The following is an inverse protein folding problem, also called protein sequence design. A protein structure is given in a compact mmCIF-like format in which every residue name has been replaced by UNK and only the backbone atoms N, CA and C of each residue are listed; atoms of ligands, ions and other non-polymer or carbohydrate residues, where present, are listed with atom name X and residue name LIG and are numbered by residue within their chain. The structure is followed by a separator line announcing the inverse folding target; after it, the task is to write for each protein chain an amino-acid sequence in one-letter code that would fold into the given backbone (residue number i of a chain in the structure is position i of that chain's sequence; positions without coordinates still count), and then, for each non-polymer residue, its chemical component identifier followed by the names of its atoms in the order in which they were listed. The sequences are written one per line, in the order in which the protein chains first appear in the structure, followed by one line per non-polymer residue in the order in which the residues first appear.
data_IF_609937935564
#
_entry.id   IF_609937935564
#
_cell.length_a   1.000
_cell.length_b   1.000
_cell.length_c   1.000
_cell.angle_alpha   90.00
_cell.angle_beta   90.00
_cell.angle_gamma   90.00
#
_symmetry.space_group_name_H-M   'P 1'
#
loop_
_entity.id
_entity.type
_entity.pdbx_description
1 polymer ?
#
# COMPACT_ATOMS: atom_id res chain seq x y z
N UNK A 1 -15.14 31.84 11.58
CA UNK A 1 -13.92 31.16 12.55
C UNK A 1 -14.76 29.47 12.04
N UNK A 2 -13.55 28.65 11.51
CA UNK A 2 -13.33 27.70 11.29
C UNK A 2 -13.58 26.67 12.64
N UNK A 3 -14.42 25.71 12.59
CA UNK A 3 -14.10 24.56 13.56
C UNK A 3 -14.10 23.61 13.01
N UNK A 4 -13.38 22.48 13.94
CA UNK A 4 -12.97 21.04 13.03
C UNK A 4 -14.86 20.34 12.98
N UNK A 5 -15.56 20.14 14.06
CA UNK A 5 -16.92 20.01 13.84
C UNK A 5 -17.68 21.56 13.19
N UNK A 6 -18.48 21.49 12.50
CA UNK A 6 -18.28 20.36 10.76
C UNK A 6 -17.80 20.96 9.94
N UNK A 7 -16.77 21.89 9.88
CA UNK A 7 -16.09 22.58 8.59
C UNK A 7 -15.13 21.49 8.25
N UNK A 8 -14.35 21.22 8.85
CA UNK A 8 -13.29 20.04 8.14
C UNK A 8 -14.02 18.72 8.45
N UNK A 9 -14.63 18.31 9.14
CA UNK A 9 -15.34 16.81 8.85
C UNK A 9 -16.70 17.15 7.84
N UNK A 10 -17.18 17.86 7.79
CA UNK A 10 -17.80 17.95 6.59
C UNK A 10 -16.84 17.99 4.94
N UNK A 11 -15.75 18.54 5.45
CA UNK A 11 -15.05 18.53 3.98
C UNK A 11 -14.16 16.97 3.93
N UNK A 12 -13.79 16.86 4.74
CA UNK A 12 -13.43 15.13 4.76
C UNK A 12 -14.49 14.19 4.17
N UNK A 13 -15.94 14.37 4.35
CA UNK A 13 -16.96 13.88 4.31
C UNK A 13 -17.25 13.78 3.15
N UNK A 14 -17.05 15.16 2.51
CA UNK A 14 -17.52 15.66 0.85
C UNK A 14 -16.18 14.44 0.21
N UNK A 15 -15.53 13.95 0.33
CA UNK A 15 -14.36 13.55 -0.40
C UNK A 15 -14.54 11.72 -0.12
N UNK A 16 -15.04 11.29 0.61
CA UNK A 16 -15.69 10.20 0.53
C UNK A 16 -17.33 10.14 0.02
N UNK A 17 -17.80 11.12 -0.13
CA UNK A 17 -18.84 10.66 -1.16
C UNK A 17 -18.60 11.02 -2.75
N UNK A 18 -17.64 11.44 -2.91
CA UNK A 18 -16.91 11.77 -4.12
C UNK A 18 -16.89 10.66 -5.20
N UNK A 19 -16.45 9.54 -4.49
CA UNK A 19 -16.13 8.23 -4.72
C UNK A 19 -17.94 7.14 -5.43
N UNK A 20 -18.81 8.54 -5.06
CA UNK A 20 -19.98 7.72 -5.72
C UNK A 20 -21.07 9.20 -6.21
N UNK A 21 -20.33 9.37 -7.47
CA UNK A 21 -20.67 10.36 -8.04
C UNK A 21 -20.91 9.86 -9.69
N UNK A 22 -20.66 8.76 -9.83
CA UNK A 22 -21.40 7.86 -11.43
C UNK A 22 -21.81 6.86 -10.30
N UNK A 23 -22.41 6.40 -11.50
CA UNK A 23 -23.67 4.97 -11.35
C UNK A 23 -22.92 3.93 -11.36
N UNK A 24 -21.60 3.90 -11.44
CA UNK A 24 -20.61 2.61 -11.86
C UNK A 24 -20.24 2.14 -10.78
N UNK A 25 -19.80 3.43 -9.84
CA UNK A 25 -18.86 2.87 -9.03
C UNK A 25 -19.67 2.82 -7.65
N UNK A 26 -19.95 0.87 -6.79
CA UNK A 26 -20.84 0.18 -6.33
C UNK A 26 -20.43 0.22 -4.88
N UNK A 27 -18.50 -0.11 -4.78
CA UNK A 27 -17.72 -0.12 -3.26
C UNK A 27 -16.79 0.83 -3.41
N UNK A 28 -16.54 1.67 -2.99
CA UNK A 28 -15.29 2.98 -2.45
C UNK A 28 -14.38 1.82 -0.86
N UNK A 29 -13.20 1.63 -1.43
CA UNK A 29 -12.02 1.61 -0.11
C UNK A 29 -11.76 2.83 0.14
N UNK A 30 -11.58 3.30 1.49
CA UNK A 30 -11.09 4.55 2.33
C UNK A 30 -9.93 4.26 2.76
N UNK A 31 -8.90 4.51 2.61
CA UNK A 31 -7.68 4.15 3.25
C UNK A 31 -7.67 5.54 4.55
N UNK A 32 -7.37 5.48 5.95
CA UNK A 32 -7.05 6.70 6.80
C UNK A 32 -6.15 6.20 7.56
N UNK A 33 -4.90 7.11 7.26
CA UNK A 33 -3.63 6.88 7.82
C UNK A 33 -3.35 7.19 9.26
N UNK A 34 -2.02 6.67 9.66
CA UNK A 34 -2.08 7.16 11.18
C UNK A 34 -2.37 6.16 11.99
N UNK A 35 -2.13 6.51 13.42
CA UNK A 35 -2.21 5.80 14.40
C UNK A 35 -3.38 6.43 15.34
N UNK A 36 -4.40 5.14 15.34
CA UNK A 36 -5.40 5.56 16.71
C UNK A 36 -5.00 6.61 17.94
N UNK A 37 -5.46 7.49 18.00
CA UNK A 37 -5.14 8.51 19.23
C UNK A 37 -4.18 9.60 19.04
N UNK A 38 -3.56 9.22 17.94
CA UNK A 38 -3.09 10.39 17.04
C UNK A 38 -3.89 11.77 17.03
N UNK A 39 -3.43 12.73 17.12
CA UNK A 39 -4.03 14.17 16.90
C UNK A 39 -4.76 14.42 15.48
N UNK A 40 -3.57 14.32 14.56
CA UNK A 40 -3.81 14.60 13.38
C UNK A 40 -5.10 13.49 13.04
N UNK A 41 -5.08 12.44 13.16
CA UNK A 41 -6.24 11.33 13.00
C UNK A 41 -7.16 11.76 13.36
N UNK A 42 -7.50 12.51 14.68
CA UNK A 42 -8.72 12.61 15.29
C UNK A 42 -9.78 13.34 14.41
N UNK A 43 -9.55 14.11 13.19
CA UNK A 43 -10.54 15.18 12.87
C UNK A 43 -11.30 13.46 11.68
N UNK A 44 -10.42 12.66 10.71
CA UNK A 44 -10.54 11.83 9.88
C UNK A 44 -11.20 10.75 11.20
N UNK A 45 -11.39 10.23 12.31
CA UNK A 45 -11.95 9.22 13.25
C UNK A 45 -13.17 9.47 12.86
N UNK A 46 -13.61 11.00 13.21
CA UNK A 46 -14.83 11.83 14.02
C UNK A 46 -15.35 11.92 12.45
N UNK A 47 -15.14 11.74 11.52
CA UNK A 47 -15.71 12.17 10.08
C UNK A 47 -16.31 10.65 10.18
N UNK A 48 -15.57 9.50 10.19
CA UNK A 48 -15.69 8.37 9.65
C UNK A 48 -16.94 7.92 10.58
N UNK A 49 -17.03 8.26 11.86
CA UNK A 49 -17.91 8.03 13.11
C UNK A 49 -19.28 8.72 12.65
N UNK A 50 -19.28 9.68 11.58
CA UNK A 50 -20.04 10.67 11.41
C UNK A 50 -20.58 10.14 10.18
N UNK A 51 -19.84 10.00 9.07
CA UNK A 51 -20.19 8.88 7.63
C UNK A 51 -21.08 8.16 8.08
N UNK A 52 -20.47 7.03 9.22
CA UNK A 52 -21.42 5.67 9.20
C UNK A 52 -22.06 5.58 9.78
N UNK A 53 -22.50 6.85 10.37
CA UNK A 53 -23.86 7.16 11.14
C UNK A 53 -25.32 7.88 10.26
N UNK A 54 -24.33 8.47 9.38
CA UNK A 54 -25.55 8.84 7.96
C UNK A 54 -25.82 8.05 6.88
N UNK A 55 -25.15 7.30 6.39
CA UNK A 55 -25.23 5.90 5.67
C UNK A 55 -25.60 4.53 6.06
N UNK A 56 -25.43 4.59 7.43
CA UNK A 56 -26.24 3.58 8.27
C UNK A 56 -24.76 2.14 8.17
N UNK A 57 -24.93 1.38 9.08
CA UNK A 57 -23.79 -0.10 9.82
C UNK A 57 -23.73 -0.86 8.35
N UNK A 58 -25.00 -1.40 7.43
CA UNK A 58 -25.16 -1.52 6.18
C UNK A 58 -24.67 -1.59 5.13
N UNK A 59 -24.28 -0.17 5.03
CA UNK A 59 -23.40 0.18 3.97
C UNK A 59 -22.27 1.06 4.42
N UNK A 60 -21.25 0.77 5.36
CA UNK A 60 -20.18 1.48 5.96
C UNK A 60 -19.57 0.29 6.83
N UNK A 61 -18.60 -0.73 6.13
CA UNK A 61 -18.05 -1.41 7.63
C UNK A 61 -16.75 -0.88 7.37
N UNK A 62 -15.87 -1.04 8.60
CA UNK A 62 -14.87 -0.26 9.63
C UNK A 62 -13.98 -1.74 9.53
N UNK A 63 -12.78 -1.70 8.90
CA UNK A 63 -11.62 -2.58 8.90
C UNK A 63 -10.11 -1.78 9.25
N UNK A 64 -10.13 -2.25 11.06
CA UNK A 64 -8.99 -1.99 11.69
C UNK A 64 -7.60 -2.89 11.64
N UNK A 65 -6.96 -2.42 10.75
CA UNK A 65 -5.70 -3.26 10.69
C UNK A 65 -4.83 -2.66 12.33
N UNK A 66 -4.08 -3.77 12.80
CA UNK A 66 -3.22 -3.74 13.92
C UNK A 66 -2.02 -4.17 14.40
N UNK A 67 -1.20 -4.06 15.08
CA UNK A 67 0.15 -4.74 15.06
C UNK A 67 0.12 -5.72 16.14
N UNK A 68 0.21 -6.94 16.18
CA UNK A 68 0.59 -7.72 17.01
C UNK A 68 2.50 -8.01 17.66
N UNK A 69 2.89 -7.34 17.83
CA UNK A 69 4.12 -7.55 18.38
C UNK A 69 4.73 -8.90 18.90
N UNK A 70 5.67 -9.65 18.12
CA UNK A 70 6.69 -10.44 19.04
C UNK A 70 7.50 -10.15 19.47
N UNK A 71 7.86 -10.21 21.36
CA UNK A 71 8.89 -10.46 22.18
C UNK A 71 9.57 -11.74 22.09
N UNK A 72 10.86 -11.56 20.96
CA UNK A 72 11.68 -12.25 21.31
C UNK A 72 12.53 -12.62 23.06
N UNK A 73 12.33 -11.78 23.83
CA UNK A 73 13.06 -12.43 24.82
C UNK A 73 11.67 -13.35 25.40
N UNK A 74 10.61 -13.37 25.31
CA UNK A 74 9.47 -14.14 26.19
C UNK A 74 9.41 -15.11 25.67
N UNK A 75 9.77 -14.96 23.84
CA UNK A 75 9.02 -15.92 22.62
C UNK A 75 7.67 -15.89 22.91
N UNK A 76 6.86 -14.31 23.02
CA UNK A 76 5.12 -14.63 22.90
C UNK A 76 4.61 -13.82 22.09
N UNK A 77 3.77 -13.70 21.41
CA UNK A 77 2.86 -12.77 20.49
C UNK A 77 1.67 -12.08 21.73
N UNK A 78 2.13 -10.61 21.84
CA UNK A 78 0.85 -9.45 22.62
C UNK A 78 0.13 -9.18 21.67
N UNK A 79 -1.40 -9.42 22.75
CA UNK A 79 -2.19 -8.77 21.93
C UNK A 79 -3.05 -7.69 22.65
N UNK A 80 -2.27 -7.10 23.77
CA UNK A 80 -2.67 -5.53 24.53
C UNK A 80 -2.45 -4.43 23.94
N UNK A 81 -1.52 -4.12 22.46
CA UNK A 81 -1.58 -3.24 21.51
C UNK A 81 -2.86 -3.22 20.80
N UNK A 82 -3.06 -4.22 20.30
CA UNK A 82 -4.65 -4.52 19.45
C UNK A 82 -5.83 -3.91 20.14
N UNK A 83 -5.64 -4.35 21.60
CA UNK A 83 -6.82 -4.01 22.63
C UNK A 83 -6.68 -2.85 22.74
N UNK A 84 -5.49 -2.31 23.16
CA UNK A 84 -5.38 -0.37 23.79
C UNK A 84 -6.29 0.45 21.85
N UNK A 85 -5.37 0.07 21.13
CA UNK A 85 -6.27 0.43 19.72
C UNK A 85 -7.69 0.69 19.70
N UNK A 86 -8.27 -0.88 19.62
CA UNK A 86 -9.82 -1.17 19.69
C UNK A 86 -10.26 -0.20 20.53
N UNK A 87 -9.78 -0.27 22.04
CA UNK A 87 -10.61 0.65 23.03
C UNK A 87 -10.07 1.90 22.38
N UNK A 88 -9.62 2.26 22.42
CA UNK A 88 -9.12 3.74 21.44
C UNK A 88 -10.28 4.18 20.50
N UNK A 89 -10.57 3.29 19.96
CA UNK A 89 -11.76 3.24 18.90
C UNK A 89 -13.42 3.66 19.49
N UNK A 90 -13.16 2.08 19.87
CA UNK A 90 -14.65 2.73 20.93
C UNK A 90 -14.85 3.86 21.63
N UNK A 91 -13.90 4.21 22.32
CA UNK A 91 -13.80 5.44 23.24
C UNK A 91 -14.48 6.61 22.00
N UNK A 92 -14.29 6.17 21.22
CA UNK A 92 -14.43 7.20 20.38
C UNK A 92 -16.10 7.13 19.51
N UNK A 93 -16.34 5.88 19.78
CA UNK A 93 -17.94 5.59 19.52
C UNK A 93 -17.90 4.89 18.11
N UNK A 94 -16.63 4.30 17.51
CA UNK A 94 -16.24 3.92 16.30
C UNK A 94 -16.19 1.91 16.99
N UNK A 95 -17.21 1.11 16.33
CA UNK A 95 -16.65 -0.18 16.53
C UNK A 95 -15.98 -0.92 15.16
N UNK A 96 -14.69 -1.34 15.11
CA UNK A 96 -14.48 -2.04 14.36
C UNK A 96 -15.56 -3.32 13.82
N UNK A 97 -15.80 -3.50 12.71
CA UNK A 97 -16.28 -4.59 12.21
C UNK A 97 -15.49 -5.64 11.99
N UNK A 98 -14.32 -5.92 11.36
CA UNK A 98 -13.02 -6.57 10.95
C UNK A 98 -11.81 -5.84 11.61
N UNK A 99 -11.06 -7.02 12.42
CA UNK A 99 -9.98 -7.06 12.63
C UNK A 99 -8.75 -7.47 11.81
N UNK A 100 -7.92 -6.76 11.05
CA UNK A 100 -6.70 -7.51 10.30
C UNK A 100 -5.43 -7.15 11.60
N UNK A 101 -4.90 -8.53 11.73
CA UNK A 101 -3.69 -8.00 13.14
C UNK A 101 -2.40 -8.69 12.13
N UNK A 102 -1.97 -7.65 12.17
CA UNK A 102 -0.26 -7.70 11.57
C UNK A 102 0.83 -8.33 12.14
N UNK A 103 1.41 -9.30 12.31
CA UNK A 103 2.18 -10.16 13.06
C UNK A 103 3.22 -10.54 11.96
N UNK A 104 4.79 -10.99 12.46
CA UNK A 104 6.18 -11.51 11.86
C UNK A 104 5.45 -13.34 11.89
N UNK A 105 4.86 -13.46 13.12
CA UNK A 105 4.44 -15.36 13.49
C UNK A 105 2.99 -15.14 13.36
N UNK A 106 2.80 -16.61 12.66
CA UNK A 106 1.40 -17.10 12.78
C UNK A 106 0.79 -16.85 13.94
N UNK A 107 -0.90 -16.43 14.05
CA UNK A 107 -1.51 -16.55 15.62
C UNK A 107 -2.14 -17.89 15.39
N UNK A 108 -2.15 -17.75 16.67
CA UNK A 108 -2.91 -19.02 17.17
C UNK A 108 -4.35 -19.09 17.52
N UNK A 109 -5.17 -19.95 17.29
CA UNK A 109 -7.19 -19.61 17.76
C UNK A 109 -7.01 -19.07 18.73
N UNK A 110 -6.19 -19.28 20.07
CA UNK A 110 -6.62 -18.90 21.59
C UNK A 110 -5.92 -17.53 21.45
N UNK A 111 -5.11 -16.88 20.82
CA UNK A 111 -4.80 -14.99 20.49
C UNK A 111 -5.98 -15.08 19.53
N UNK A 112 -6.81 -15.63 18.51
CA UNK A 112 -7.70 -14.98 17.90
C UNK A 112 -8.77 -14.55 18.78
N UNK A 113 -9.27 -16.01 19.19
CA UNK A 113 -10.24 -15.98 20.16
C UNK A 113 -10.32 -15.00 21.04
N UNK A 114 -9.09 -14.75 21.72
CA UNK A 114 -8.90 -13.56 22.86
C UNK A 114 -8.64 -11.86 22.42
N UNK A 115 -8.52 -11.95 21.48
CA UNK A 115 -8.81 -10.49 20.53
C UNK A 115 -9.77 -10.39 20.01
N UNK A 116 -11.13 -11.17 19.61
CA UNK A 116 -12.56 -11.33 19.28
C UNK A 116 -13.45 -10.93 20.86
N UNK A 117 -12.86 -11.30 21.77
CA UNK A 117 -13.56 -11.18 23.03
C UNK A 117 -13.16 -10.12 23.54
N UNK A 118 -12.12 -9.55 23.39
CA UNK A 118 -11.86 -8.07 24.28
C UNK A 118 -12.49 -7.25 23.03
N UNK A 119 -12.09 -6.99 21.96
CA UNK A 119 -12.47 -6.22 20.98
C UNK A 119 -13.79 -6.07 20.12
N UNK A 120 -14.18 -7.40 20.59
CA UNK A 120 -15.72 -7.38 21.14
C UNK A 120 -16.68 -7.73 19.18
N UNK A 121 -15.62 -8.38 18.68
CA UNK A 121 -15.96 -8.70 17.13
C UNK A 121 -16.11 -10.22 17.26
N UNK A 122 -16.77 -11.15 15.95
CA UNK A 122 -16.45 -12.04 15.86
C UNK A 122 -15.78 -12.95 15.73
N UNK A 123 -15.04 -14.50 15.94
CA UNK A 123 -13.99 -14.52 15.78
C UNK A 123 -13.53 -15.03 14.39
N UNK A 124 -14.59 -15.39 13.17
CA UNK A 124 -14.44 -15.23 12.11
C UNK A 124 -13.84 -13.67 11.86
N UNK A 125 -14.30 -12.68 12.22
CA UNK A 125 -13.49 -11.49 11.68
C UNK A 125 -12.34 -10.98 12.35
N UNK A 126 -11.60 -11.76 13.03
CA UNK A 126 -9.97 -11.36 13.21
C UNK A 126 -9.11 -12.52 12.50
N UNK A 127 -8.88 -11.98 11.61
CA UNK A 127 -8.01 -11.81 10.52
C UNK A 127 -6.11 -11.63 10.71
N UNK A 128 -5.34 -12.67 10.78
CA UNK A 128 -3.74 -12.81 10.47
C UNK A 128 -3.75 -11.92 9.05
N UNK A 129 -2.45 -11.11 9.26
CA UNK A 129 -1.78 -10.49 8.17
C UNK A 129 -0.19 -11.18 8.33
N UNK A 130 0.30 -12.11 8.00
CA UNK A 130 1.76 -12.20 8.40
C UNK A 130 2.95 -11.21 7.06
N UNK A 131 4.02 -11.35 7.80
CA UNK A 131 5.12 -10.56 6.73
C UNK A 131 4.60 -11.49 5.44
N UNK A 132 5.00 -10.90 4.13
CA UNK A 132 5.67 -11.62 2.99
C UNK A 132 6.99 -11.09 2.29
N UNK A 133 7.58 -12.13 1.92
CA UNK A 133 8.37 -11.48 1.20
C UNK A 133 8.44 -10.40 -0.22
N UNK A 134 7.40 -10.96 -0.90
CA UNK A 134 7.09 -9.71 -1.96
C UNK A 134 6.05 -9.54 -1.61
N UNK A 135 5.66 -7.98 -1.62
CA UNK A 135 4.18 -7.13 -0.93
C UNK A 135 3.11 -7.60 -2.14
N UNK A 136 3.31 -7.91 -3.68
CA UNK A 136 2.30 -8.28 -4.41
C UNK A 136 1.59 -9.75 -3.63
N UNK A 137 2.21 -10.63 -2.69
CA UNK A 137 1.65 -11.76 -1.52
C UNK A 137 0.54 -11.72 -0.91
N UNK A 138 0.60 -10.35 -1.07
CA UNK A 138 -0.35 -9.41 0.39
C UNK A 138 -1.83 -10.45 0.17
N UNK A 139 -2.64 -10.09 -0.71
CA UNK A 139 -3.66 -10.20 -1.26
C UNK A 139 -3.70 -11.94 -1.04
N UNK A 140 -2.94 -12.81 -1.49
CA UNK A 140 -3.01 -13.84 -1.92
C UNK A 140 -3.17 -14.42 -0.37
N UNK A 141 -2.34 -14.05 0.55
CA UNK A 141 -2.50 -14.31 2.43
C UNK A 141 -3.83 -13.59 3.02
N UNK A 142 -4.53 -12.78 2.27
CA UNK A 142 -5.57 -12.21 2.61
C UNK A 142 -6.75 -12.97 2.23
N UNK A 143 -6.79 -13.35 1.11
CA UNK A 143 -7.97 -14.54 0.71
C UNK A 143 -7.53 -15.64 1.41
N UNK A 144 -7.24 -16.52 1.73
CA UNK A 144 -6.60 -17.54 2.84
C UNK A 144 -7.19 -17.12 3.74
N UNK A 145 -7.40 -16.21 4.30
CA UNK A 145 -7.78 -15.45 5.48
C UNK A 145 -9.06 -14.98 5.53
N UNK A 146 -10.15 -15.38 3.97
CA UNK A 146 -11.24 -15.17 3.87
C UNK A 146 -11.81 -13.90 3.65
N UNK A 147 -11.04 -12.13 3.53
CA UNK A 147 -10.92 -11.28 3.97
C UNK A 147 -11.89 -10.82 3.38
N UNK A 148 -12.16 -11.39 1.88
CA UNK A 148 -13.02 -10.50 0.71
C UNK A 148 -14.64 -11.04 1.39
N UNK A 149 -14.70 -12.43 1.54
CA UNK A 149 -15.66 -13.39 1.87
C UNK A 149 -16.50 -12.40 3.38
N UNK A 150 -15.52 -12.27 4.68
CA UNK A 150 -15.93 -11.60 5.50
C UNK A 150 -16.51 -10.09 5.19
N UNK A 151 -16.15 -9.44 4.83
CA UNK A 151 -16.29 -7.71 3.93
C UNK A 151 -17.62 -8.30 3.31
N UNK A 152 -17.44 -8.73 2.54
CA UNK A 152 -18.92 -9.24 1.69
C UNK A 152 -20.31 -9.81 2.67
N UNK A 153 -19.94 -10.39 3.55
CA UNK A 153 -20.97 -10.66 4.49
C UNK A 153 -21.06 -9.47 5.35
N UNK A 154 -20.32 -8.48 5.86
CA UNK A 154 -20.24 -7.35 6.75
C UNK A 154 -21.34 -6.76 6.43
N UNK A 155 -20.84 -6.30 4.42
CA UNK A 155 -21.74 -5.36 3.78
C UNK A 155 -23.23 -5.94 2.92
N UNK A 156 -23.74 -7.55 3.27
CA UNK A 156 -25.00 -8.59 3.00
C UNK A 156 -24.53 -8.30 1.18
N UNK A 157 -23.53 -8.55 1.07
CA UNK A 157 -23.31 -8.42 -0.76
C UNK A 157 -23.36 -9.91 -0.86
N UNK A 158 -23.77 -10.38 -2.35
CA UNK A 158 -23.65 -11.28 -2.53
C UNK A 158 -22.68 -11.67 -3.74
N UNK A 159 -21.56 -11.86 -3.74
CA UNK A 159 -20.37 -12.01 -4.52
C UNK A 159 -19.89 -13.24 -4.70
N UNK A 160 -19.01 -13.47 -5.81
CA UNK A 160 -18.61 -14.81 -5.98
C UNK A 160 -17.48 -15.03 -5.75
N UNK A 161 -16.93 -15.82 -5.65
CA UNK A 161 -15.28 -16.18 -4.83
C UNK A 161 -13.92 -15.26 -6.40
N UNK A 162 -13.14 -14.67 -5.42
CA UNK A 162 -12.54 -13.78 -6.43
C UNK A 162 -11.66 -14.62 -7.46
N UNK A 163 -11.88 -14.48 -8.42
CA UNK A 163 -10.63 -15.29 -9.31
C UNK A 163 -9.29 -14.07 -9.11
N UNK A 164 -8.22 -15.37 -8.96
CA UNK A 164 -6.84 -14.47 -8.45
C UNK A 164 -5.51 -15.32 -9.77
N UNK A 165 -6.39 -16.13 -10.68
CA UNK A 165 -5.29 -16.98 -11.33
C UNK A 165 -4.60 -16.07 -11.76
N UNK A 166 -4.73 -14.78 -12.66
CA UNK A 166 -3.88 -13.89 -13.19
C UNK A 166 -2.30 -13.43 -12.03
N UNK A 167 -2.78 -13.03 -11.09
CA UNK A 167 -2.46 -12.43 -9.86
C UNK A 167 -1.39 -13.42 -9.34
N UNK A 168 -2.23 -14.74 -8.77
CA UNK A 168 -0.99 -15.90 -8.43
C UNK A 168 -0.18 -15.94 -9.91
N UNK A 169 -0.22 -16.00 -11.03
CA UNK A 169 0.97 -16.20 -11.74
C UNK A 169 1.76 -14.70 -11.87
N UNK A 170 1.36 -13.78 -11.98
CA UNK A 170 2.53 -12.71 -11.31
C UNK A 170 3.31 -12.42 -10.65
N UNK A 171 2.50 -13.38 -9.47
CA UNK A 171 3.39 -13.74 -8.03
C UNK A 171 4.51 -14.62 -8.79
N UNK A 172 4.22 -15.65 -8.93
CA UNK A 172 5.18 -16.46 -9.48
C UNK A 172 6.24 -16.33 -10.25
N UNK A 173 5.82 -15.48 -11.15
CA UNK A 173 6.49 -14.88 -12.82
C UNK A 173 8.05 -13.87 -11.68
N UNK A 174 7.49 -13.18 -10.64
CA UNK A 174 7.96 -12.66 -9.60
C UNK A 174 8.99 -13.54 -8.89
N UNK A 175 8.72 -14.39 -8.20
CA UNK A 175 9.49 -15.44 -7.46
C UNK A 175 10.88 -16.18 -8.28
N UNK A 176 10.16 -15.91 -9.78
CA UNK A 176 11.34 -17.28 -10.69
C UNK A 176 11.54 -16.15 -11.79
N UNK A 177 12.08 -14.75 -11.53
CA UNK A 177 13.33 -14.57 -12.91
C UNK A 177 14.12 -15.12 -13.35
N UNK A 178 14.20 -15.05 -14.45
CA UNK A 178 15.55 -15.74 -15.10
C UNK A 178 16.58 -15.01 -16.09
N UNK A 179 16.72 -13.59 -15.91
CA UNK A 179 17.18 -12.86 -15.91
C UNK A 179 17.58 -11.24 -15.04
N UNK A 180 18.16 -10.60 -15.36
CA UNK A 180 18.40 -9.54 -14.59
C UNK A 180 18.97 -8.25 -14.98
N UNK A 181 18.86 -7.14 -14.86
CA UNK A 181 18.82 -6.26 -15.69
C UNK A 181 19.30 -4.95 -14.35
N UNK A 182 19.95 -3.91 -14.76
CA UNK A 182 20.73 -2.97 -13.71
C UNK A 182 19.88 -1.71 -14.88
N UNK A 183 19.44 -0.67 -13.92
CA UNK A 183 18.66 0.63 -14.22
C UNK A 183 19.14 1.81 -13.69
N UNK A 184 19.75 2.28 -14.43
CA UNK A 184 20.31 3.63 -13.52
C UNK A 184 19.33 4.48 -13.34
N UNK A 185 18.49 5.11 -12.20
CA UNK A 185 17.41 5.84 -11.98
C UNK A 185 17.99 7.29 -12.24
N UNK A 186 18.19 8.21 -12.51
CA UNK A 186 18.91 9.10 -12.66
C UNK A 186 17.78 10.45 -12.40
N UNK A 187 17.99 11.50 -10.61
CA UNK A 187 17.31 11.83 -10.31
C UNK A 187 17.90 12.89 -9.44
N UNK A 188 17.09 14.24 -8.90
CA UNK A 188 17.61 14.86 -8.16
C UNK A 188 17.20 14.72 -6.25
N UNK A 189 16.65 13.93 -6.38
CA UNK A 189 15.94 13.65 -4.63
C UNK A 189 16.21 12.07 -4.28
N UNK A 190 17.41 11.65 -4.75
CA UNK A 190 18.01 9.80 -4.74
C UNK A 190 17.77 9.71 -4.00
N UNK A 191 18.39 10.51 -2.87
CA UNK A 191 18.57 10.47 -1.45
C UNK A 191 16.94 9.59 -0.95
N UNK A 192 16.27 10.95 -1.29
CA UNK A 192 14.79 10.11 -0.80
C UNK A 192 14.33 8.96 -1.97
N UNK A 193 14.36 7.61 -1.24
CA UNK A 193 13.55 6.77 -2.11
C UNK A 193 12.35 6.64 -2.40
N UNK A 194 11.39 7.16 -1.77
CA UNK A 194 10.14 7.39 -1.68
C UNK A 194 9.95 8.34 -2.56
N UNK A 195 10.45 9.53 -2.53
CA UNK A 195 9.74 10.57 -4.24
C UNK A 195 9.43 9.74 -5.47
N UNK A 196 10.29 8.38 -5.63
CA UNK A 196 10.39 7.57 -6.73
C UNK A 196 9.89 6.54 -6.93
N UNK A 197 9.11 6.40 -5.51
CA UNK A 197 8.29 4.41 -5.14
C UNK A 197 7.42 4.55 -6.45
N UNK A 198 6.97 5.53 -7.23
CA UNK A 198 5.99 5.23 -8.17
C UNK A 198 7.01 4.94 -9.76
N UNK A 199 7.59 5.36 -9.67
CA UNK A 199 8.86 4.96 -10.95
C UNK A 199 9.77 3.84 -10.60
N UNK A 200 10.16 3.23 -9.36
CA UNK A 200 10.18 2.22 -9.12
C UNK A 200 9.53 1.03 -9.19
N UNK A 201 8.18 1.18 -8.67
CA UNK A 201 6.98 0.21 -8.75
C UNK A 201 6.73 -0.18 -10.30
N UNK A 202 7.02 0.81 -11.18
CA UNK A 202 6.37 0.73 -12.14
C UNK A 202 7.61 -0.42 -13.28
N UNK A 203 9.06 0.11 -13.00
CA UNK A 203 10.52 -1.19 -13.35
C UNK A 203 10.00 -2.15 -13.09
N UNK A 204 9.71 -2.52 -11.54
CA UNK A 204 9.47 -3.62 -11.02
C UNK A 204 8.36 -4.42 -11.74
N UNK A 205 7.15 -3.70 -12.34
CA UNK A 205 6.02 -4.30 -13.17
C UNK A 205 6.49 -4.84 -14.68
N UNK A 206 7.46 -3.79 -15.20
CA UNK A 206 8.75 -4.44 -16.30
C UNK A 206 8.75 -5.39 -16.24
N UNK A 207 10.13 -5.65 -14.99
CA UNK A 207 10.82 -6.80 -14.41
C UNK A 207 9.64 -8.12 -14.80
N UNK A 208 9.04 -8.10 -13.46
CA UNK A 208 7.54 -9.14 -13.81
C UNK A 208 7.79 -9.76 -15.30
N UNK A 209 7.00 -8.79 -16.06
CA UNK A 209 6.60 -9.08 -17.49
C UNK A 209 7.73 -9.57 -18.12
N UNK A 210 8.85 -9.26 -18.20
CA UNK A 210 9.61 -9.53 -18.95
C UNK A 210 10.69 -11.04 -18.22
N UNK A 211 10.11 -11.48 -17.33
CA UNK A 211 11.05 -12.32 -16.35
C UNK A 211 12.78 -12.13 -15.71
N UNK A 212 12.80 -11.18 -15.35
CA UNK A 212 13.77 -10.40 -14.96
C UNK A 212 14.20 -9.57 -13.48
N UNK A 213 14.66 -9.71 -13.33
CA UNK A 213 15.25 -8.83 -11.65
C UNK A 213 15.67 -7.37 -11.71
N UNK A 214 14.68 -6.41 -11.48
CA UNK A 214 15.57 -4.87 -11.84
C UNK A 214 16.30 -4.91 -10.79
N UNK A 215 17.52 -4.32 -11.03
CA UNK A 215 18.66 -3.43 -10.12
C UNK A 215 18.72 -2.51 -10.16
N UNK A 216 18.53 -1.26 -9.36
CA UNK A 216 17.86 0.04 -9.21
C UNK A 216 19.17 0.72 -8.57
N UNK A 217 20.09 1.45 -9.60
CA UNK A 217 21.64 2.11 -9.55
C UNK A 217 20.54 3.92 -9.16
N UNK A 218 20.75 3.89 -8.14
CA UNK A 218 20.13 5.53 -7.78
C UNK A 218 21.57 6.26 -7.99
N UNK A 219 21.09 7.19 -9.28
CA UNK A 219 22.31 8.40 -9.32
C UNK A 219 21.69 10.12 -9.20
N UNK A 220 22.90 10.90 -8.51
CA UNK A 220 22.08 11.68 -8.56
C UNK A 220 22.75 13.00 -9.85
N UNK A 221 21.29 13.25 -9.83
CA UNK A 221 21.49 13.77 -11.78
C UNK A 221 22.59 14.89 -10.97
N UNK A 222 22.66 15.74 -10.15
CA UNK A 222 23.59 17.04 -10.15
C UNK A 222 25.05 16.50 -9.91
N UNK A 223 25.59 15.25 -9.84
CA UNK A 223 26.47 14.54 -9.74
C UNK A 223 26.80 14.45 -11.23
N UNK A 224 26.07 14.18 -12.32
CA UNK A 224 26.74 13.72 -13.46
C UNK A 224 26.91 14.62 -14.33
N UNK A 225 28.75 14.34 -15.08
CA UNK A 225 29.27 15.59 -15.88
C UNK A 225 29.66 14.50 -17.20
N UNK A 226 30.05 15.33 -18.02
CA UNK A 226 30.57 14.41 -19.21
C UNK A 226 31.56 14.01 -19.26
N UNK A 227 32.23 13.50 -17.87
CA UNK A 227 33.98 13.26 -17.80
C UNK A 227 33.39 12.13 -17.26
N UNK A 228 32.38 11.42 -16.40
CA UNK A 228 32.13 10.77 -15.43
C UNK A 228 30.62 9.93 -16.19
N UNK A 229 30.30 9.94 -16.72
CA UNK A 229 29.02 9.71 -17.23
C UNK A 229 29.26 8.33 -17.81
N UNK A 230 30.21 7.79 -18.62
CA UNK A 230 30.42 6.90 -18.77
C UNK A 230 30.85 5.54 -17.71
N UNK A 231 31.74 6.24 -16.80
CA UNK A 231 31.75 5.42 -15.61
C UNK A 231 30.35 5.04 -15.08
N UNK A 232 29.58 5.68 -14.88
CA UNK A 232 28.43 5.75 -14.20
C UNK A 232 27.18 4.95 -14.50
N UNK A 233 27.22 5.12 -16.15
CA UNK A 233 26.15 4.59 -16.29
C UNK A 233 26.23 3.49 -17.61
N UNK A 234 27.73 3.68 -18.01
CA UNK A 234 28.04 2.72 -19.04
C UNK A 234 27.71 0.78 -19.03
N UNK A 235 27.40 0.67 -17.61
CA UNK A 235 27.43 -0.52 -16.93
C UNK A 235 25.66 -1.11 -16.97
N UNK A 236 24.83 0.09 -17.10
CA UNK A 236 23.22 0.05 -16.92
C UNK A 236 23.02 -0.40 -18.38
N UNK A 237 21.92 -1.35 -18.13
CA UNK A 237 20.45 -1.66 -19.37
C UNK A 237 19.72 -0.62 -19.73
N UNK A 238 19.49 0.19 -18.90
CA UNK A 238 18.25 1.57 -19.29
C UNK A 238 18.76 2.42 -18.05
N UNK A 239 18.01 3.86 -18.43
CA UNK A 239 18.40 5.31 -17.92
C UNK A 239 17.23 5.89 -17.69
N UNK A 240 16.38 5.46 -16.82
CA UNK A 240 14.74 6.76 -16.93
C UNK A 240 15.40 8.08 -15.94
N UNK A 241 15.21 9.25 -16.40
CA UNK A 241 15.31 11.12 -15.94
C UNK A 241 13.72 10.93 -15.54
N UNK A 242 13.50 10.56 -14.31
CA UNK A 242 12.35 11.68 -14.14
C UNK A 242 11.97 13.28 -13.39
N UNK A 243 11.47 13.71 -14.99
CA UNK A 243 11.45 15.07 -14.30
C UNK A 243 12.40 16.26 -14.28
N UNK A 244 13.75 15.65 -14.77
CA UNK A 244 14.67 16.88 -14.58
C UNK A 244 15.17 17.22 -16.18
N UNK A 245 14.98 18.48 -16.38
CA UNK A 245 15.34 19.17 -17.51
C UNK A 245 16.96 18.94 -17.52
N UNK A 246 18.03 19.17 -17.06
CA UNK A 246 19.12 19.22 -17.41
C UNK A 246 19.44 17.35 -17.79
N UNK A 247 19.24 16.74 -16.48
CA UNK A 247 19.35 14.99 -16.90
C UNK A 247 18.66 15.06 -18.34
N UNK A 248 17.71 15.25 -18.97
CA UNK A 248 17.13 15.11 -20.56
C UNK A 248 18.55 15.43 -21.63
N UNK A 249 19.32 16.41 -21.28
CA UNK A 249 19.93 16.97 -22.52
C UNK A 249 21.32 15.74 -22.37
N UNK A 250 21.59 15.35 -21.39
CA UNK A 250 22.91 14.25 -21.49
C UNK A 250 22.16 13.16 -22.28
N UNK A 251 21.09 12.68 -21.83
CA UNK A 251 20.60 11.47 -22.31
C UNK A 251 20.58 11.29 -23.97
N UNK A 252 20.17 12.58 -23.92
CA UNK A 252 20.13 12.87 -25.91
C UNK A 252 21.27 13.29 -26.94
N UNK A 253 22.33 13.54 -25.70
CA UNK A 253 23.62 13.32 -26.38
C UNK A 253 24.68 11.75 -26.16
N UNK A 254 23.86 11.21 -25.39
CA UNK A 254 24.73 9.32 -25.32
C UNK A 254 23.99 8.65 -26.30
N UNK A 255 22.69 8.48 -26.77
CA UNK A 255 21.94 7.73 -27.17
C UNK A 255 22.59 7.48 -28.69
N UNK A 256 23.08 8.46 -29.68
CA UNK A 256 23.95 8.49 -30.65
C UNK A 256 25.42 7.46 -30.56
N UNK A 257 25.97 8.09 -29.16
CA UNK A 257 27.40 7.33 -29.33
C UNK A 257 27.59 5.84 -28.81
N UNK A 258 26.14 5.21 -28.11
CA UNK A 258 26.48 4.30 -27.25
C UNK A 258 25.31 3.18 -28.31
N UNK A 259 24.67 3.67 -29.16
CA UNK A 259 23.91 2.42 -29.52
C UNK A 259 22.64 2.10 -28.67
N UNK A 260 22.18 2.57 -27.62
CA UNK A 260 21.06 1.81 -26.96
C UNK A 260 19.54 2.37 -27.79
N UNK A 261 19.19 1.66 -27.53
CA UNK A 261 17.67 0.99 -28.52
C UNK A 261 17.11 3.13 -28.04
N UNK A 262 16.68 3.42 -29.14
CA UNK A 262 15.40 4.87 -29.11
C UNK A 262 14.35 4.44 -28.09
N UNK A 263 14.05 4.23 -26.86
CA UNK A 263 12.68 4.14 -26.13
C UNK A 263 12.17 5.81 -25.86
N UNK A 264 11.19 6.01 -26.64
CA UNK A 264 10.34 7.18 -26.06
C UNK A 264 9.55 6.95 -25.41
N UNK A 265 10.17 7.00 -24.07
CA UNK A 265 9.08 7.02 -22.79
C UNK A 265 8.83 8.13 -22.46
N UNK A 266 8.01 9.49 -23.34
CA UNK A 266 7.70 10.55 -22.51
C UNK A 266 6.37 10.24 -21.67
N UNK A 267 6.77 10.66 -20.56
CA UNK A 267 5.75 10.68 -19.25
C UNK A 267 5.36 11.94 -19.19
N UNK A 268 4.99 12.67 -19.67
CA UNK A 268 4.08 14.01 -19.27
C UNK A 268 3.06 13.77 -18.43
N UNK A 269 4.12 14.06 -17.27
CA UNK A 269 2.66 14.58 -16.01
C UNK A 269 2.80 16.18 -15.79
N UNK A 270 1.17 16.07 -16.32
CA UNK A 270 0.71 17.59 -16.19
C UNK A 270 0.26 17.61 -14.71
#
# INVERSE_FOLDING_TARGET
TVQVIPHITNEIKSRFYRNFTDDETRIAIIEVGGTVGDIESQPFLESIRQFQHEVGHDNAILIHVTLIPYLSASQELKTKPTQASVKDLQGMGIQPDIIVCRSEHPLDQSIKDKIALFCNVPQSHVLQNLDVEYLYEAPLAMEKEHLAQVACECLHLDCPEPDLADWKKMVEDLRHPTDEVQIALVGKYVSLHDAYISVVEALKHGGITNHATVHIKWIDSETVTPENVEELLGDCNGVPVPGVSKARSWRFSMQEPMGFPSWDCVWECS
#
